data_IF_715162683628
#
_entry.id   IF_715162683628
#
_cell.length_a   1.000
_cell.length_b   1.000
_cell.length_c   1.000
_cell.angle_alpha   90.00
_cell.angle_beta   90.00
_cell.angle_gamma   90.00
#
_symmetry.space_group_name_H-M   'P 1'
#
loop_
_entity.id
_entity.type
_entity.pdbx_description
1 polymer ?
#
# COMPACT_ATOMS: atom_id res chain seq x y z
N UNK A 1 -22.70 -56.58 -36.23
CA UNK A 1 -22.84 -55.08 -36.12
C UNK A 1 -22.74 -55.23 -34.12
N UNK A 2 -21.60 -54.46 -33.97
CA UNK A 2 -21.67 -54.13 -32.65
C UNK A 2 -21.61 -52.54 -32.82
N UNK A 3 -22.09 -51.63 -31.88
CA UNK A 3 -22.58 -50.54 -31.61
C UNK A 3 -21.07 -49.44 -31.32
N UNK A 4 -20.56 -48.93 -32.28
CA UNK A 4 -19.51 -47.84 -32.18
C UNK A 4 -20.07 -46.65 -31.49
N UNK A 5 -20.61 -46.28 -29.98
CA UNK A 5 -20.92 -45.07 -29.82
C UNK A 5 -20.54 -45.37 -28.16
N UNK A 6 -19.44 -45.26 -27.71
CA UNK A 6 -18.85 -44.50 -26.49
C UNK A 6 -17.62 -44.34 -26.46
N UNK A 7 -17.32 -43.15 -27.19
CA UNK A 7 -15.73 -42.38 -26.86
C UNK A 7 -16.15 -40.81 -27.45
N UNK A 8 -16.88 -40.13 -27.03
CA UNK A 8 -17.03 -38.82 -27.47
C UNK A 8 -17.15 -37.94 -26.05
N UNK A 9 -17.14 -37.95 -25.16
CA UNK A 9 -18.24 -37.52 -23.87
C UNK A 9 -16.64 -37.27 -22.85
N UNK A 10 -15.48 -36.99 -23.25
CA UNK A 10 -14.06 -36.58 -21.64
C UNK A 10 -13.18 -36.07 -22.21
N UNK A 11 -13.74 -35.08 -23.66
CA UNK A 11 -12.76 -33.91 -24.22
C UNK A 11 -13.18 -32.34 -24.16
N UNK A 12 -14.21 -32.27 -23.17
CA UNK A 12 -14.72 -30.95 -22.58
C UNK A 12 -14.47 -30.50 -21.45
N UNK A 13 -13.83 -30.77 -20.40
CA UNK A 13 -13.59 -29.96 -19.14
C UNK A 13 -11.82 -29.73 -19.07
N UNK A 14 -11.39 -29.09 -20.32
CA UNK A 14 -9.83 -28.77 -20.15
C UNK A 14 -10.03 -27.36 -20.77
N UNK A 15 -10.36 -26.12 -20.08
CA UNK A 15 -10.33 -25.17 -20.78
C UNK A 15 -11.12 -24.14 -20.39
N UNK A 16 -11.20 -23.44 -19.23
CA UNK A 16 -11.30 -22.49 -18.65
C UNK A 16 -10.60 -22.07 -16.95
N UNK A 17 -9.32 -22.38 -17.03
CA UNK A 17 -8.56 -21.32 -16.24
C UNK A 17 -7.89 -20.10 -16.92
N UNK A 18 -8.68 -19.46 -17.11
CA UNK A 18 -8.28 -17.99 -16.70
C UNK A 18 -8.24 -17.62 -15.77
N UNK A 19 -6.60 -18.34 -15.49
CA UNK A 19 -5.73 -17.75 -14.48
C UNK A 19 -5.72 -15.70 -14.53
N UNK A 20 -6.59 -15.39 -13.58
CA UNK A 20 -6.39 -14.41 -13.48
C UNK A 20 -5.32 -13.38 -13.42
N UNK A 21 -4.65 -13.07 -14.55
CA UNK A 21 -3.01 -12.48 -14.37
C UNK A 21 -3.19 -10.92 -13.34
N UNK A 22 -2.51 -10.88 -12.35
CA UNK A 22 -2.42 -10.39 -11.55
C UNK A 22 -1.32 -10.36 -11.26
N UNK A 23 0.02 -8.99 -11.22
CA UNK A 23 0.86 -9.12 -10.39
C UNK A 23 0.44 -8.81 -8.49
N UNK A 24 0.86 -9.28 -7.82
CA UNK A 24 0.62 -9.40 -6.18
C UNK A 24 -0.68 -10.42 -6.39
N UNK A 25 -0.79 -10.45 -5.32
CA UNK A 25 -1.83 -11.47 -5.32
C UNK A 25 -3.43 -10.67 -5.03
N UNK A 26 -4.18 -11.11 -6.50
CA UNK A 26 -5.16 -9.73 -6.83
C UNK A 26 -5.18 -9.09 -7.19
N UNK A 27 -3.97 -8.24 -7.54
CA UNK A 27 -3.48 -6.57 -7.50
C UNK A 27 -2.89 -6.06 -6.41
N UNK A 28 -3.05 -6.91 -4.99
CA UNK A 28 -2.78 -6.06 -3.78
C UNK A 28 -1.63 -6.10 -3.43
N UNK A 29 -1.34 -5.45 -2.70
CA UNK A 29 0.12 -5.06 -1.94
C UNK A 29 -0.21 -4.82 -0.32
N UNK A 30 0.45 -5.26 0.33
CA UNK A 30 0.71 -4.39 2.00
C UNK A 30 1.16 -3.34 1.95
N UNK A 31 1.57 -2.39 1.65
CA UNK A 31 1.64 -1.34 1.42
C UNK A 31 0.96 0.11 1.20
N UNK A 32 0.65 0.62 2.38
CA UNK A 32 -0.44 1.94 1.69
C UNK A 32 0.16 3.12 0.99
N UNK A 33 -0.08 3.05 -0.34
CA UNK A 33 0.67 3.53 -1.24
C UNK A 33 0.51 5.01 -1.14
N UNK A 34 1.30 6.43 -1.22
CA UNK A 34 0.62 7.29 -1.30
C UNK A 34 0.29 8.37 0.43
N UNK A 35 0.54 7.09 1.52
CA UNK A 35 -0.02 7.43 2.44
C UNK A 35 1.04 8.61 3.34
N UNK A 36 2.32 8.35 2.79
CA UNK A 36 3.55 9.42 2.85
C UNK A 36 3.46 10.65 1.96
N UNK A 37 4.37 11.46 2.50
CA UNK A 37 4.64 12.60 1.56
C UNK A 37 5.17 13.99 2.17
N UNK A 38 4.88 15.20 2.58
CA UNK A 38 5.81 15.72 3.36
C UNK A 38 5.79 15.82 4.49
N UNK A 39 7.59 15.92 4.36
CA UNK A 39 8.42 15.54 6.08
C UNK A 39 8.26 14.34 6.72
N UNK A 40 7.83 13.37 5.37
CA UNK A 40 8.45 11.90 5.38
C UNK A 40 9.71 11.77 6.36
N UNK A 41 10.73 11.99 5.99
CA UNK A 41 11.89 11.59 6.72
C UNK A 41 12.21 12.45 7.89
N UNK A 42 11.44 13.47 8.57
CA UNK A 42 11.51 13.99 9.87
C UNK A 42 10.49 13.28 10.92
N UNK A 43 11.27 12.78 11.66
CA UNK A 43 10.58 12.80 13.13
C UNK A 43 10.13 13.97 14.21
N UNK A 44 8.87 13.86 14.70
CA UNK A 44 8.69 14.72 15.60
C UNK A 44 9.85 14.49 17.47
N UNK A 45 10.01 15.50 18.23
CA UNK A 45 10.46 15.37 19.50
C UNK A 45 9.86 14.04 20.16
N UNK A 46 10.54 13.84 21.21
CA UNK A 46 9.92 12.55 22.19
C UNK A 46 8.37 13.27 22.71
N UNK A 47 7.91 12.02 22.22
CA UNK A 47 5.90 11.97 22.82
C UNK A 47 5.38 10.47 22.28
N UNK A 48 4.32 11.21 22.23
CA UNK A 48 3.14 10.13 21.85
C UNK A 48 2.47 10.84 20.24
N UNK A 49 2.48 9.94 19.77
CA UNK A 49 1.01 10.89 18.22
C UNK A 49 0.61 10.02 17.67
N UNK A 50 -0.40 10.86 17.48
CA UNK A 50 -1.73 10.19 16.84
C UNK A 50 -1.33 10.15 15.30
N UNK A 51 -1.51 9.49 14.11
CA UNK A 51 -1.54 9.84 12.63
C UNK A 51 -2.94 9.36 12.45
N UNK A 52 -3.65 9.41 11.40
CA UNK A 52 -5.14 8.87 11.23
C UNK A 52 -5.33 9.84 9.46
N UNK A 53 -4.91 8.32 8.96
CA UNK A 53 -5.19 8.79 7.54
C UNK A 53 -6.54 8.44 7.32
N UNK A 54 -7.38 8.95 6.25
CA UNK A 54 -8.94 8.62 5.16
C UNK A 54 -7.98 8.56 4.37
N UNK A 55 -8.14 7.47 3.57
CA UNK A 55 -8.19 7.34 1.78
C UNK A 55 -9.55 6.57 1.49
N UNK A 56 -9.28 7.19 0.13
CA UNK A 56 -10.53 7.12 -0.35
C UNK A 56 -9.82 6.42 -2.56
N UNK A 57 -10.41 5.40 -2.41
CA UNK A 57 -9.35 4.52 -3.76
C UNK A 57 -10.18 4.43 -4.62
N UNK A 58 -10.46 4.57 -5.74
CA UNK A 58 -11.01 4.14 -7.07
C UNK A 58 -10.43 4.04 -8.00
N UNK A 59 -10.61 2.02 -8.70
CA UNK A 59 -10.21 2.05 -10.38
C UNK A 59 -11.53 1.42 -11.06
N UNK A 60 -11.46 2.16 -12.08
CA UNK A 60 -12.56 1.12 -13.24
C UNK A 60 -11.92 0.55 -14.39
N UNK A 61 -10.44 0.15 -14.38
CA UNK A 61 -9.65 -1.06 -14.89
C UNK A 61 -8.88 -1.46 -14.24
N UNK A 62 -8.52 -3.34 -14.93
CA UNK A 62 -6.84 -3.33 -14.21
C UNK A 62 -6.58 -3.39 -15.87
N UNK A 63 -5.26 -3.37 -15.68
CA UNK A 63 -4.52 -3.53 -16.88
C UNK A 63 -3.88 -5.00 -16.68
N UNK A 64 -4.08 -5.62 -18.13
CA UNK A 64 -4.02 -6.52 -18.19
C UNK A 64 -4.86 -7.70 -17.57
N UNK A 65 -6.06 -7.25 -17.14
CA UNK A 65 -6.59 -8.02 -15.46
C UNK A 65 -8.37 -8.58 -16.40
N UNK A 66 -9.39 -8.92 -15.62
CA UNK A 66 -10.30 -9.27 -15.99
C UNK A 66 -11.21 -7.62 -16.50
N UNK A 67 -12.11 -8.27 -17.41
CA UNK A 67 -13.39 -7.57 -17.78
C UNK A 67 -14.37 -6.84 -16.86
N UNK A 68 -14.56 -6.03 -16.93
CA UNK A 68 -15.76 -5.19 -16.26
C UNK A 68 -14.83 -5.15 -15.15
N UNK A 69 -13.83 -4.46 -14.83
CA UNK A 69 -13.35 -4.44 -13.60
C UNK A 69 -13.53 -3.00 -12.51
N UNK A 70 -14.17 -3.05 -11.50
CA UNK A 70 -13.93 -2.46 -10.83
C UNK A 70 -13.51 -2.10 -9.25
N UNK A 71 -13.42 -0.89 -8.82
CA UNK A 71 -12.95 -1.56 -7.14
C UNK A 71 -12.80 0.26 -6.64
N UNK A 72 -13.69 -0.15 -5.34
CA UNK A 72 -14.12 1.10 -4.39
C UNK A 72 -13.09 0.51 -2.91
N UNK A 73 -11.89 1.24 -2.60
CA UNK A 73 -11.60 0.96 -1.39
C UNK A 73 -11.98 1.98 -0.62
N UNK A 74 -12.32 2.17 0.79
CA UNK A 74 -12.78 2.94 1.76
C UNK A 74 -11.79 2.88 2.77
N UNK A 75 -10.68 3.11 3.18
CA UNK A 75 -9.79 3.02 4.48
C UNK A 75 -9.69 4.21 5.49
N UNK A 76 -10.03 4.27 7.20
CA UNK A 76 -9.55 4.91 7.72
C UNK A 76 -8.62 3.78 8.67
N UNK A 77 -7.45 4.45 9.06
CA UNK A 77 -5.60 4.45 8.87
C UNK A 77 -5.37 4.64 10.35
N UNK A 78 -5.04 4.32 11.57
CA UNK A 78 -5.03 5.20 12.99
C UNK A 78 -3.42 4.80 12.88
N UNK A 79 -2.57 5.36 13.13
CA UNK A 79 -1.45 5.01 13.07
C UNK A 79 -1.23 5.97 14.77
N UNK A 80 -1.02 4.74 15.96
CA UNK A 80 -0.27 5.21 16.98
C UNK A 80 1.52 5.00 16.92
N UNK A 81 1.98 6.76 16.99
CA UNK A 81 3.51 6.27 17.21
C UNK A 81 4.04 7.44 18.84
N UNK A 82 5.25 6.51 19.22
CA UNK A 82 5.39 6.73 20.39
C UNK A 82 7.13 6.85 20.12
N UNK A 83 7.65 8.39 20.60
CA UNK A 83 8.82 8.88 19.86
C UNK A 83 9.53 8.58 21.44
N UNK A 84 10.73 7.82 21.51
CA UNK A 84 11.03 7.96 22.84
C UNK A 84 12.09 8.78 23.41
N UNK A 85 12.55 9.06 24.69
CA UNK A 85 13.62 9.99 24.56
C UNK A 85 15.15 9.39 24.59
N UNK A 86 15.23 8.31 24.52
CA UNK A 86 16.49 7.25 23.79
C UNK A 86 17.28 7.47 22.49
N UNK A 87 18.18 7.66 22.71
CA UNK A 87 18.88 7.76 21.30
C UNK A 87 20.12 6.37 21.58
N UNK A 88 20.06 5.97 19.53
CA UNK A 88 20.48 4.30 19.17
C UNK A 88 21.38 4.62 18.45
N UNK A 89 22.80 4.76 18.07
CA UNK A 89 23.20 4.89 16.93
C UNK A 89 23.01 6.21 16.39
N UNK A 90 23.31 7.66 17.34
CA UNK A 90 23.38 9.07 17.19
C UNK A 90 21.65 9.11 16.68
N UNK A 91 20.76 8.27 16.14
CA UNK A 91 19.73 8.42 16.34
C UNK A 91 18.44 8.28 16.95
N UNK A 92 17.31 9.23 17.33
CA UNK A 92 16.21 9.23 18.54
C UNK A 92 15.54 7.67 17.67
N UNK A 93 15.15 6.66 18.16
CA UNK A 93 14.36 5.74 18.69
C UNK A 93 13.20 6.22 18.58
N UNK A 94 12.22 5.08 18.20
CA UNK A 94 10.28 5.09 18.08
C UNK A 94 10.32 4.26 17.95
N UNK A 95 8.98 3.81 17.91
CA UNK A 95 8.04 2.43 17.74
C UNK A 95 6.97 3.48 17.29
N UNK A 96 6.15 2.02 16.76
CA UNK A 96 4.66 2.60 15.85
C UNK A 96 3.72 1.57 15.64
N UNK A 97 2.69 1.48 15.90
CA UNK A 97 1.96 0.61 15.25
C UNK A 97 0.59 1.11 14.52
N UNK A 98 0.16 0.69 13.31
CA UNK A 98 -0.94 0.92 11.92
C UNK A 98 -1.84 -0.39 12.43
N UNK A 99 -3.14 -0.18 12.55
CA UNK A 99 -4.69 -0.73 12.57
C UNK A 99 -5.51 -0.07 10.91
N UNK A 100 -5.22 -0.69 10.30
CA UNK A 100 -6.35 -0.48 8.85
C UNK A 100 -7.88 -1.16 9.60
N UNK A 101 -8.55 -0.42 9.00
CA UNK A 101 -10.01 -0.38 9.36
C UNK A 101 -10.32 0.06 7.41
N UNK A 102 -11.24 -1.45 7.30
CA UNK A 102 -11.35 -0.99 5.23
C UNK A 102 -12.64 -1.42 4.77
N UNK A 103 -13.27 -0.60 4.09
CA UNK A 103 -14.25 -0.78 3.50
C UNK A 103 -14.14 -1.08 1.79
N UNK A 104 -14.38 -2.48 1.16
CA UNK A 104 -13.89 -2.54 0.35
C UNK A 104 -14.78 -3.33 -0.91
N UNK A 105 -15.20 -2.72 -1.27
CA UNK A 105 -15.92 -3.16 -2.47
C UNK A 105 -15.41 -3.55 -3.88
N UNK A 106 -15.17 -4.65 -4.50
CA UNK A 106 -14.65 -5.49 -5.69
C UNK A 106 -15.82 -5.98 -6.89
N UNK A 107 -15.81 -5.50 -8.18
CA UNK A 107 -16.23 -6.05 -9.41
C UNK A 107 -15.44 -6.55 -10.42
N UNK A 108 -15.52 -7.74 -11.20
CA UNK A 108 -14.60 -8.33 -11.91
C UNK A 108 -15.65 -9.48 -12.61
N UNK A 109 -15.31 -9.27 -13.81
CA UNK A 109 -16.07 -10.29 -14.46
C UNK A 109 -17.13 -10.78 -14.53
N UNK A 110 -17.97 -9.99 -14.35
CA UNK A 110 -19.43 -9.87 -13.79
C UNK A 110 -19.83 -10.36 -12.64
N UNK A 111 -18.55 -10.80 -11.59
CA UNK A 111 -19.58 -10.79 -10.25
C UNK A 111 -18.73 -9.80 -9.61
N UNK A 112 -19.00 -9.49 -8.31
CA UNK A 112 -18.88 -8.53 -6.97
C UNK A 112 -18.81 -9.16 -6.04
N UNK A 113 -18.29 -8.94 -5.02
CA UNK A 113 -18.17 -8.81 -3.47
C UNK A 113 -17.97 -7.64 -2.69
N UNK A 114 -17.98 -7.68 -1.55
CA UNK A 114 -17.99 -6.76 -0.38
C UNK A 114 -17.40 -6.93 0.72
N UNK A 115 -16.78 -6.37 1.99
CA UNK A 115 -16.00 -6.48 3.24
C UNK A 115 -15.93 -4.86 3.48
N UNK A 116 -15.98 -5.07 4.52
CA UNK A 116 -15.66 -4.23 5.91
C UNK A 116 -15.33 -5.43 7.05
N UNK A 117 -13.97 -4.87 7.21
CA UNK A 117 -13.57 -5.08 8.41
C UNK A 117 -12.02 -4.48 8.57
N UNK A 118 -11.07 -5.13 9.77
CA UNK A 118 -9.78 -4.76 10.21
C UNK A 118 -9.26 -5.58 9.33
N UNK A 119 -8.01 -4.35 8.54
CA UNK A 119 -6.90 -5.45 7.85
C UNK A 119 -5.42 -5.37 8.60
N UNK A 120 -4.32 -5.98 8.12
CA UNK A 120 -3.32 -6.55 8.57
C UNK A 120 -2.57 -5.56 9.66
N UNK A 121 -2.05 -6.18 10.71
CA UNK A 121 -1.75 -5.01 11.76
C UNK A 121 -0.18 -5.25 11.38
N UNK A 122 0.11 -3.86 11.49
CA UNK A 122 1.48 -3.43 11.03
C UNK A 122 2.41 -2.46 12.39
N UNK A 123 3.70 -3.35 12.67
CA UNK A 123 4.50 -3.15 13.89
C UNK A 123 5.72 -2.64 13.18
N UNK A 124 6.40 -1.16 13.88
CA UNK A 124 7.61 -0.68 13.15
C UNK A 124 8.34 -0.43 14.69
N UNK A 125 9.55 -0.45 14.00
CA UNK A 125 10.23 0.03 14.76
C UNK A 125 11.31 1.24 14.06
N UNK A 126 11.74 2.82 14.59
CA UNK A 126 12.33 3.39 13.84
C UNK A 126 13.62 4.30 14.20
N UNK A 127 14.79 4.81 13.40
CA UNK A 127 15.82 5.68 13.76
C UNK A 127 15.71 7.08 13.31
N UNK A 128 15.48 8.06 13.66
CA UNK A 128 15.05 9.51 12.93
C UNK A 128 16.85 9.99 13.39
N UNK A 129 17.46 10.77 12.16
CA UNK A 129 18.79 11.16 12.80
C UNK A 129 18.02 13.38 11.98
N UNK A 130 18.52 14.38 12.66
CA UNK A 130 18.44 15.22 12.16
C UNK A 130 19.50 16.47 12.43
N UNK A 131 20.31 16.93 11.06
CA UNK A 131 21.38 17.84 10.98
C UNK A 131 20.71 18.58 9.87
N UNK A 132 20.80 19.94 11.08
CA UNK A 132 20.22 21.68 9.91
C UNK A 132 18.65 21.14 9.43
N UNK A 133 18.94 21.36 8.50
CA UNK A 133 17.60 20.99 7.65
C UNK A 133 16.86 19.49 6.78
N UNK A 134 18.43 18.88 7.52
CA UNK A 134 18.11 17.80 6.80
C UNK A 134 17.82 16.79 7.72
N UNK A 135 16.45 15.93 7.33
CA UNK A 135 16.17 14.58 8.18
C UNK A 135 16.21 13.34 7.79
N UNK A 136 16.13 12.22 8.31
CA UNK A 136 16.79 10.90 7.80
C UNK A 136 15.76 9.82 8.89
N UNK A 137 15.35 8.92 7.91
CA UNK A 137 14.62 7.80 8.87
C UNK A 137 14.98 7.11 8.81
N UNK A 138 15.89 5.59 9.55
CA UNK A 138 15.75 4.05 9.25
C UNK A 138 14.49 3.68 9.84
N UNK A 139 13.70 2.70 9.16
CA UNK A 139 12.85 1.67 10.03
C UNK A 139 12.94 0.39 9.57
N UNK A 140 12.60 -0.62 10.38
CA UNK A 140 11.92 -2.10 10.14
C UNK A 140 10.46 -1.80 10.44
N UNK A 141 9.58 -2.56 9.18
CA UNK A 141 8.61 -2.66 9.80
C UNK A 141 7.63 -3.93 9.33
N UNK A 142 6.86 -5.16 10.21
CA UNK A 142 6.45 -6.49 10.47
C UNK A 142 5.20 -5.84 9.45
N UNK A 143 4.27 -6.72 8.70
CA UNK A 143 3.24 -7.10 8.72
C UNK A 143 2.31 -7.78 8.99
N UNK A 144 1.52 -8.26 9.74
CA UNK A 144 0.97 -9.04 10.49
C UNK A 144 -0.35 -9.92 9.87
N UNK A 145 -0.27 -11.07 9.15
CA UNK A 145 -1.72 -11.75 8.48
C UNK A 145 -2.87 -11.73 9.30
N UNK A 146 -3.38 -10.57 10.06
CA UNK A 146 -3.76 -10.39 11.21
C UNK A 146 -5.71 -9.78 10.57
N UNK A 147 -5.42 -9.46 8.95
CA UNK A 147 -6.76 -8.71 8.20
C UNK A 147 -7.86 -10.05 7.58
N UNK A 148 -8.89 -9.44 7.54
CA UNK A 148 -10.62 -10.36 7.20
C UNK A 148 -9.37 -11.06 5.79
N UNK A 149 -9.60 -12.29 5.67
CA UNK A 149 -8.89 -12.84 4.46
C UNK A 149 -10.46 -14.25 3.97
N UNK A 150 -10.36 -14.22 2.90
CA UNK A 150 -11.55 -15.43 2.99
C UNK A 150 -11.12 -16.27 0.96
N UNK A 151 -10.67 -17.22 1.30
CA UNK A 151 -9.80 -18.11 0.50
C UNK A 151 -11.36 -18.11 -1.12
N UNK A 152 -10.77 -17.78 -2.42
CA UNK A 152 -11.60 -18.14 -3.61
C UNK A 152 -12.02 -19.53 -3.58
N UNK A 153 -13.25 -19.51 -4.10
CA UNK A 153 -13.66 -20.98 -4.63
C UNK A 153 -14.15 -20.72 -5.91
N UNK A 154 -14.16 -22.31 -6.67
CA UNK A 154 -14.97 -22.43 -7.77
C UNK A 154 -16.40 -21.20 -8.04
N UNK A 155 -17.03 -21.43 -6.84
CA UNK A 155 -18.49 -20.77 -7.00
C UNK A 155 -18.46 -19.25 -6.83
N UNK A 156 -17.19 -18.86 -5.92
CA UNK A 156 -16.81 -17.56 -5.65
C UNK A 156 -15.78 -17.02 -5.53
N UNK A 157 -14.83 -16.77 -7.08
CA UNK A 157 -13.78 -16.57 -7.69
C UNK A 157 -13.36 -15.61 -7.34
N UNK A 158 -13.90 -14.19 -6.98
CA UNK A 158 -14.08 -12.73 -6.56
C UNK A 158 -13.94 -12.57 -5.00
N UNK A 159 -13.26 -12.19 -4.63
CA UNK A 159 -13.00 -12.20 -3.68
C UNK A 159 -12.81 -10.95 -2.84
N UNK A 160 -13.51 -10.11 -2.32
CA UNK A 160 -12.94 -8.80 -1.62
C UNK A 160 -12.20 -8.44 -0.34
N UNK A 161 -11.14 -9.44 -0.37
CA UNK A 161 -10.02 -9.72 0.39
C UNK A 161 -9.28 -8.38 1.33
N UNK A 162 -9.41 -7.72 2.44
CA UNK A 162 -9.00 -7.16 2.87
C UNK A 162 -7.48 -7.65 3.84
N UNK A 163 -7.46 -8.55 4.09
CA UNK A 163 -6.08 -9.31 4.70
C UNK A 163 -5.57 -9.54 3.70
N UNK A 164 -3.81 -9.75 3.68
CA UNK A 164 -3.42 -10.61 2.35
C UNK A 164 -3.00 -11.99 2.79
N UNK A 165 -3.47 -12.18 4.12
CA UNK A 165 -2.81 -13.76 4.24
C UNK A 165 -1.80 -14.64 4.63
N UNK A 166 -0.63 -13.56 4.48
CA UNK A 166 0.84 -13.85 4.54
C UNK A 166 1.32 -12.46 5.35
N UNK A 167 2.34 -12.91 5.86
CA UNK A 167 3.41 -11.79 6.75
C UNK A 167 4.61 -11.18 5.68
N UNK A 168 5.32 -9.64 5.94
CA UNK A 168 5.77 -8.86 5.21
C UNK A 168 6.66 -8.56 5.92
N UNK A 169 8.03 -8.90 5.80
CA UNK A 169 9.29 -8.17 6.44
C UNK A 169 9.23 -6.68 5.63
N UNK A 170 9.41 -4.94 5.97
CA UNK A 170 9.60 -4.25 4.93
C UNK A 170 10.97 -3.21 5.86
N UNK A 171 12.22 -2.84 5.38
CA UNK A 171 12.95 -1.90 5.70
C UNK A 171 12.41 -0.66 4.61
N UNK A 172 12.66 -0.04 5.59
CA UNK A 172 12.12 1.45 5.49
C UNK A 172 13.51 2.67 5.46
N UNK A 173 13.52 3.66 4.43
CA UNK A 173 14.50 4.81 4.53
C UNK A 173 13.23 5.86 4.08
N UNK A 174 13.52 6.63 4.62
CA UNK A 174 12.99 8.00 4.25
C UNK A 174 14.17 9.50 5.01
N UNK A 175 13.74 10.24 3.72
CA UNK A 175 14.58 11.61 3.57
C UNK A 175 13.93 12.72 3.43
N UNK A 176 13.96 14.17 4.06
CA UNK A 176 13.63 15.01 3.90
C UNK A 176 14.44 16.38 4.18
N UNK A 177 14.75 17.20 3.24
CA UNK A 177 15.03 18.23 3.26
C UNK A 177 13.66 19.39 3.56
N UNK A 178 14.32 20.09 4.50
CA UNK A 178 12.68 21.19 4.77
C UNK A 178 13.42 22.24 5.39
N UNK A 179 13.71 23.03 4.93
CA UNK A 179 14.13 24.58 5.26
C UNK A 179 13.06 25.74 6.16
N UNK A 180 12.97 26.43 6.80
CA UNK A 180 12.79 27.17 6.77
C UNK A 180 11.89 28.02 6.33
N UNK A 181 12.08 28.56 4.93
CA UNK A 181 11.22 29.11 3.92
C UNK A 181 11.77 28.26 2.17
N UNK A 182 10.95 28.26 1.71
CA UNK A 182 11.20 28.02 0.22
C UNK A 182 11.21 26.51 0.17
N UNK A 183 11.31 26.10 -0.65
CA UNK A 183 10.98 24.29 -1.62
C UNK A 183 11.92 23.29 -0.40
N UNK A 184 10.70 22.14 0.07
CA UNK A 184 10.99 21.20 0.72
C UNK A 184 10.93 19.77 -0.26
N UNK A 185 11.89 18.85 0.08
CA UNK A 185 11.82 17.82 -0.80
C UNK A 185 11.54 16.79 0.37
N UNK A 186 10.51 15.47 0.33
CA UNK A 186 10.71 14.21 1.04
C UNK A 186 10.13 13.12 0.21
N UNK A 187 11.19 12.01 1.15
CA UNK A 187 10.90 10.57 0.03
C UNK A 187 10.81 9.55 0.93
N UNK A 188 10.51 8.63 1.01
CA UNK A 188 10.30 7.52 2.15
C UNK A 188 10.54 6.35 0.82
N UNK A 189 11.23 5.85 0.51
CA UNK A 189 11.59 4.07 0.23
C UNK A 189 11.53 2.99 1.04
N UNK A 190 10.86 1.84 0.82
CA UNK A 190 10.77 0.88 1.39
C UNK A 190 10.58 -0.72 0.03
N UNK A 191 11.62 -1.74 0.68
CA UNK A 191 11.66 -3.09 0.23
C UNK A 191 10.43 -3.84 1.06
N UNK A 192 9.84 -4.45 0.48
CA UNK A 192 8.68 -5.37 1.25
C UNK A 192 9.49 -6.92 0.21
N UNK A 193 9.39 -7.96 1.24
CA UNK A 193 9.53 -9.33 1.15
C UNK A 193 8.33 -9.97 1.89
N UNK A 194 7.69 -10.44 1.14
CA UNK A 194 6.58 -11.22 1.85
C UNK A 194 6.82 -12.58 1.44
N UNK A 195 6.20 -13.19 2.71
CA UNK A 195 5.86 -14.75 2.98
C UNK A 195 4.96 -15.51 1.61
N UNK A 196 4.74 -16.45 1.76
CA UNK A 196 3.50 -17.31 0.63
C UNK A 196 2.11 -17.50 1.65
N UNK A 197 1.71 -17.41 0.98
CA UNK A 197 -0.09 -17.61 1.42
C UNK A 197 0.06 -18.96 1.24
N UNK A 198 -0.39 -19.82 2.63
CA UNK A 198 -0.52 -20.61 3.23
C UNK A 198 -1.64 -21.66 2.32
N UNK A 199 -3.06 -20.62 1.89
CA UNK A 199 -4.28 -20.97 1.42
C UNK A 199 -4.18 -21.40 0.07
N UNK A 200 -3.29 -20.31 -0.55
CA UNK A 200 -3.90 -20.23 -2.01
C UNK A 200 -2.16 -20.50 -2.96
N UNK A 201 -1.12 -21.29 -1.48
CA UNK A 201 0.29 -21.09 -2.31
C UNK A 201 0.99 -20.08 -3.89
N UNK A 202 0.40 -18.71 -3.08
CA UNK A 202 0.48 -18.11 -3.86
C UNK A 202 1.77 -17.27 -3.40
N UNK A 203 2.73 -16.33 -3.72
CA UNK A 203 3.65 -16.28 -3.11
C UNK A 203 4.29 -14.35 -4.09
N UNK A 204 3.14 -13.45 -3.41
CA UNK A 204 3.16 -12.20 -4.12
C UNK A 204 5.06 -11.78 -4.20
N UNK A 205 5.54 -11.64 -5.39
CA UNK A 205 7.18 -10.91 -5.47
C UNK A 205 7.11 -9.78 -4.70
N UNK A 206 8.61 -10.08 -4.43
CA UNK A 206 8.83 -8.63 -3.59
C UNK A 206 9.14 -7.54 -4.49
N UNK A 207 8.80 -6.67 -4.00
CA UNK A 207 8.64 -4.83 -4.72
C UNK A 207 9.58 -3.53 -4.13
N UNK A 208 9.75 -3.03 -4.44
CA UNK A 208 9.71 -1.38 -3.51
C UNK A 208 8.94 -0.74 -3.59
N UNK A 209 8.38 -0.02 -3.20
CA UNK A 209 7.64 1.35 -2.93
C UNK A 209 8.12 2.00 -2.30
N UNK A 210 7.67 3.21 -2.64
CA UNK A 210 8.46 5.06 -2.31
C UNK A 210 6.63 5.75 -2.49
N UNK A 211 7.17 6.75 -1.37
CA UNK A 211 6.49 8.09 -1.66
C UNK A 211 7.27 9.50 -1.50
N UNK A 212 6.46 10.20 -2.51
CA UNK A 212 7.70 11.74 -3.18
C UNK A 212 6.69 12.80 -3.13
N UNK A 213 7.49 13.71 -2.52
CA UNK A 213 6.67 15.21 -2.34
C UNK A 213 8.04 16.11 -2.72
N UNK A 214 7.28 17.09 -3.43
CA UNK A 214 8.05 18.24 -3.63
C UNK A 214 7.18 19.26 -2.59
N UNK A 215 7.17 20.17 -1.96
CA UNK A 215 6.57 21.22 -1.24
C UNK A 215 6.83 22.64 -1.47
N UNK A 216 6.35 23.74 -1.19
CA UNK A 216 6.63 25.20 -0.92
C UNK A 216 5.60 25.47 -0.49
N UNK A 217 6.53 26.26 0.81
CA UNK A 217 5.79 27.07 1.75
C UNK A 217 5.53 28.39 1.82
N UNK A 218 4.18 28.54 1.23
CA UNK A 218 3.19 29.61 0.95
C UNK A 218 3.42 30.60 2.35
N UNK A 219 3.25 29.97 3.51
CA UNK A 219 3.05 31.21 4.89
C UNK A 219 3.47 29.91 6.14
N UNK A 220 3.95 30.51 7.31
CA UNK A 220 4.24 29.72 8.51
C UNK A 220 3.43 28.16 8.67
N UNK A 221 1.97 28.46 8.52
CA UNK A 221 1.21 27.57 8.72
C UNK A 221 0.56 26.69 6.87
N UNK A 222 0.86 27.31 5.82
CA UNK A 222 0.42 26.61 4.98
C UNK A 222 1.49 26.12 3.47
N UNK A 223 1.09 25.16 3.53
CA UNK A 223 1.99 24.05 1.98
C UNK A 223 1.09 24.01 1.33
N UNK A 224 1.80 24.20 -0.30
CA UNK A 224 1.20 22.99 -1.15
C UNK A 224 2.53 22.36 -1.43
N UNK A 225 1.66 21.19 -2.20
CA UNK A 225 3.11 20.57 -2.95
C UNK A 225 2.75 19.68 -4.07
N UNK A 226 3.58 19.32 -5.30
CA UNK A 226 3.13 17.60 -5.93
C UNK A 226 3.65 16.54 -4.65
N UNK A 227 2.83 15.36 -5.03
CA UNK A 227 3.26 14.15 -4.01
C UNK A 227 2.55 13.44 -5.53
N UNK A 228 3.31 12.25 -4.84
CA UNK A 228 3.25 11.12 -5.72
C UNK A 228 3.59 9.25 -4.72
N UNK A 229 3.60 8.70 -5.66
CA UNK A 229 4.40 7.30 -5.07
C UNK A 229 4.51 6.69 -6.44
N UNK A 230 5.11 5.18 -5.97
CA UNK A 230 5.73 4.44 -7.06
C UNK A 230 5.82 3.01 -6.19
N UNK A 231 5.53 1.86 -7.00
CA UNK A 231 5.48 1.36 -6.63
C UNK A 231 5.97 0.01 -7.85
N UNK A 232 7.09 -0.34 -7.53
CA UNK A 232 7.32 -1.60 -8.79
C UNK A 232 8.13 -3.06 -8.53
N UNK A 233 7.29 -4.06 -8.29
CA UNK A 233 7.63 -5.31 -8.21
C UNK A 233 8.79 -5.76 -9.12
N UNK A 234 10.04 -6.50 -8.23
CA UNK A 234 11.47 -6.62 -8.66
C UNK A 234 11.57 -8.17 -8.74
N UNK A 235 10.63 -8.80 -8.01
CA UNK A 235 10.70 -10.35 -8.51
C UNK A 235 9.24 -10.88 -8.65
N UNK A 236 9.06 -11.38 -9.80
CA UNK A 236 8.29 -11.94 -10.14
C UNK A 236 7.19 -12.95 -8.85
N UNK A 237 5.83 -12.95 -9.38
CA UNK A 237 5.25 -13.94 -8.51
C UNK A 237 5.39 -15.47 -8.54
N UNK A 238 5.02 -16.40 -7.40
CA UNK A 238 5.09 -17.91 -7.51
C UNK A 238 3.60 -18.25 -6.86
N UNK A 239 3.65 -19.46 -7.99
CA UNK A 239 1.89 -20.11 -7.69
C UNK A 239 2.29 -21.79 -7.44
N UNK A 240 2.16 -22.04 -6.39
CA UNK A 240 2.90 -23.27 -6.39
C UNK A 240 4.54 -23.42 -6.08
N UNK A 241 5.30 -22.67 -6.20
CA UNK A 241 6.62 -22.23 -6.21
C UNK A 241 7.30 -21.90 -7.56
N UNK A 242 6.16 -22.17 -8.22
CA UNK A 242 6.50 -21.66 -9.89
C UNK A 242 6.55 -20.35 -10.18
N UNK A 243 7.51 -19.73 -11.06
CA UNK A 243 7.58 -18.45 -11.43
C UNK A 243 6.37 -18.45 -12.42
N UNK A 244 5.55 -17.30 -12.18
CA UNK A 244 4.13 -17.19 -13.30
C UNK A 244 4.66 -15.82 -14.15
N UNK A 245 6.11 -15.76 -14.18
CA UNK A 245 6.19 -14.04 -14.87
C UNK A 245 5.28 -12.86 -14.46
N UNK A 246 4.63 -13.03 -13.77
CA UNK A 246 4.48 -11.70 -13.29
C UNK A 246 4.17 -10.86 -12.35
N UNK A 247 4.90 -9.06 -12.80
CA UNK A 247 5.45 -8.16 -12.03
C UNK A 247 4.16 -7.30 -12.12
N UNK A 248 4.27 -6.10 -10.96
CA UNK A 248 3.47 -5.03 -11.07
C UNK A 248 4.27 -3.86 -11.17
N UNK A 249 3.72 -2.91 -11.80
CA UNK A 249 3.96 -1.59 -11.47
C UNK A 249 2.65 -0.50 -11.64
N UNK A 250 3.17 0.66 -10.65
CA UNK A 250 2.55 2.09 -11.03
C UNK A 250 3.47 2.82 -10.39
N UNK A 251 2.77 4.37 -10.98
CA UNK A 251 3.42 5.71 -10.93
C UNK A 251 2.49 6.50 -10.62
N UNK A 252 1.97 7.04 -9.58
CA UNK A 252 1.17 7.94 -9.12
C UNK A 252 1.62 9.58 -8.85
N UNK A 253 0.72 10.63 -9.58
CA UNK A 253 1.08 12.33 -9.36
C UNK A 253 0.01 13.20 -8.96
N UNK A 254 0.19 13.66 -8.44
CA UNK A 254 -0.87 15.46 -7.82
C UNK A 254 -0.44 15.98 -6.78
N UNK A 255 -1.68 16.74 -6.94
CA UNK A 255 -1.48 18.35 -5.65
C UNK A 255 -1.31 17.44 -4.25
N UNK A 256 -0.95 18.61 -3.88
CA UNK A 256 -1.22 18.21 -1.88
C UNK A 256 -1.10 19.68 -1.77
N UNK A 257 -1.84 20.10 -0.12
CA UNK A 257 -2.18 20.44 0.56
C UNK A 257 -1.49 20.50 1.92
N UNK A 258 -1.09 21.32 2.89
CA UNK A 258 -0.97 21.23 4.60
C UNK A 258 -1.48 22.50 4.70
N UNK A 259 -2.32 22.22 6.17
CA UNK A 259 -2.50 22.89 7.10
C UNK A 259 -1.92 22.82 8.22
N UNK A 260 -0.64 23.43 8.91
CA UNK A 260 -0.22 22.91 10.44
C UNK A 260 -0.74 23.86 11.04
N UNK A 261 -1.11 23.75 12.63
CA UNK A 261 -0.88 24.41 13.86
C UNK A 261 0.02 23.70 14.62
N UNK A 262 0.16 24.46 15.48
CA UNK A 262 0.42 24.29 16.76
C UNK A 262 1.04 22.79 17.34
N UNK A 263 0.00 21.84 17.63
CA UNK A 263 -0.09 20.32 18.38
C UNK A 263 -0.75 19.77 16.99
N UNK A 264 -1.07 20.36 15.92
CA UNK A 264 -1.90 18.82 14.94
C UNK A 264 -1.35 19.70 13.16
N UNK A 265 -1.46 18.86 12.58
CA UNK A 265 -1.82 19.15 11.12
C UNK A 265 -2.41 18.12 10.34
N UNK A 266 -2.92 18.84 9.44
CA UNK A 266 -3.89 17.90 8.22
C UNK A 266 -3.10 18.68 7.16
N UNK A 267 -3.27 17.30 5.99
CA UNK A 267 -2.73 17.44 4.26
C UNK A 267 -3.81 16.49 3.72
N UNK A 268 -4.17 17.71 3.00
CA UNK A 268 -4.98 16.82 1.74
C UNK A 268 -4.51 16.36 0.24
N UNK A 269 -4.65 15.67 -0.55
CA UNK A 269 -4.19 15.03 -1.64
C UNK A 269 -5.10 14.08 -2.68
N UNK A 270 -4.62 14.52 -3.69
CA UNK A 270 -5.32 13.97 -5.34
C UNK A 270 -4.46 13.23 -6.17
N UNK A 271 -4.35 12.01 -6.07
CA UNK A 271 -3.22 11.27 -7.02
C UNK A 271 -3.84 10.15 -7.89
N UNK A 272 -3.34 10.59 -9.01
CA UNK A 272 -3.93 10.12 -10.10
C UNK A 272 -2.72 8.79 -10.55
N UNK A 273 -3.06 8.12 -10.88
CA UNK A 273 -2.30 6.51 -11.10
C UNK A 273 -1.63 7.02 -12.64
N UNK A 274 -0.45 6.01 -12.77
CA UNK A 274 -0.18 5.91 -14.60
C UNK A 274 0.99 5.10 -14.81
N UNK A 275 1.41 4.67 -16.27
CA UNK A 275 2.64 4.04 -16.11
C UNK A 275 1.99 2.56 -15.42
N UNK A 276 0.65 2.38 -15.13
CA UNK A 276 0.12 0.48 -14.43
C UNK A 276 0.32 -0.48 -15.15
N UNK A 277 0.88 -1.50 -14.79
CA UNK A 277 1.01 -2.44 -15.43
C UNK A 277 0.85 -3.99 -15.01
N UNK A 278 0.10 -5.04 -14.77
CA UNK A 278 -0.70 -6.21 -14.19
C UNK A 278 -1.39 -5.53 -12.84
N UNK A 279 -2.06 -4.49 -12.84
CA UNK A 279 -2.53 -4.22 -11.51
C UNK A 279 -3.92 -3.20 -11.74
N UNK A 280 -4.68 -2.90 -10.79
CA UNK A 280 -5.75 -1.89 -11.25
C UNK A 280 -5.26 -0.44 -11.27
N UNK A 281 -5.77 0.42 -12.16
CA UNK A 281 -5.63 1.87 -12.32
C UNK A 281 -6.79 2.67 -11.95
N UNK A 282 -6.21 3.84 -11.39
CA UNK A 282 -7.25 4.34 -10.64
C UNK A 282 -6.81 5.97 -10.24
N UNK A 283 -7.41 5.95 -9.26
CA UNK A 283 -6.93 7.69 -8.80
C UNK A 283 -7.24 6.83 -6.71
N UNK A 284 -6.69 8.23 -6.03
CA UNK A 284 -6.92 7.91 -4.83
C UNK A 284 -6.97 9.61 -4.12
N UNK A 285 -7.64 9.81 -3.03
CA UNK A 285 -8.00 11.27 -2.26
C UNK A 285 -7.38 10.44 -1.18
N UNK A 286 -6.62 11.30 -0.43
CA UNK A 286 -5.67 10.94 0.82
C UNK A 286 -5.95 12.06 1.50
N UNK A 287 -6.47 12.00 3.22
CA UNK A 287 -6.65 13.34 4.21
C UNK A 287 -5.58 12.52 5.44
N UNK A 288 -4.58 13.22 5.36
CA UNK A 288 -3.75 13.01 6.69
C UNK A 288 -3.83 14.12 7.45
N UNK A 289 -4.41 13.16 8.92
CA UNK A 289 -4.43 14.07 10.13
C UNK A 289 -3.41 13.44 11.23
N UNK A 290 -2.35 14.65 12.01
CA UNK A 290 -1.74 14.31 12.82
C UNK A 290 -2.03 15.15 14.10
N UNK A 291 -2.25 14.36 15.32
CA UNK A 291 -2.10 14.95 16.74
C UNK A 291 -0.87 14.87 17.68
N UNK A 292 -0.16 16.02 18.21
CA UNK A 292 0.70 15.31 19.37
C UNK A 292 0.05 15.96 20.74
N UNK A 293 0.09 14.59 21.62
CA UNK A 293 -0.50 14.73 22.93
C UNK A 293 0.56 15.44 23.54
#
# INVERSE_FOLDING_TARGET
MKPLILKLSVLFMLGISSSMSSATENGADSYALGAEGMMAGALPPPGIYLLTYYQNYHAGRFDNGPPNFHLDVNALIPRLVWMTEKNYLGGQLGFYAIQPMVDLRLSAAGMSDHNSALGDLMLGSMLGWHQGNHHWIGAVETVLATGKYDTPTATQPVVANIGKNYNTIRPILAYSYAPPNGIDISTKLSYSFNDENDDTHYTSGDYFAGDYSIGYKLTDKFKVAVEGYVFKQVKSDELHGEDIKMRGQVLAVGPAVQYQDKNWSIEAKYLTETQVENRPEGHTGLLKFIWAF
#
